data_IF_385776301986
#
_entry.id   IF_385776301986
#
_cell.length_a   1.000
_cell.length_b   1.000
_cell.length_c   1.000
_cell.angle_alpha   90.00
_cell.angle_beta   90.00
_cell.angle_gamma   90.00
#
_symmetry.space_group_name_H-M   'P 1'
#
loop_
_entity.id
_entity.type
_entity.pdbx_description
1 polymer ?
#
# COMPACT_ATOMS: atom_id res chain seq x y z
N UNK A 1 8.55 -3.15 5.84
CA UNK A 1 7.50 -2.54 6.63
C UNK A 1 5.74 -3.22 6.13
N UNK A 2 5.49 -2.66 4.73
CA UNK A 2 4.45 -2.76 3.74
C UNK A 2 4.13 -4.23 4.08
N UNK A 3 4.82 -4.72 3.42
CA UNK A 3 4.35 -5.57 2.88
C UNK A 3 3.93 -6.87 3.78
N UNK A 4 5.21 -7.07 5.12
CA UNK A 4 5.36 -7.42 6.04
C UNK A 4 3.64 -7.18 7.29
N UNK A 5 3.42 -5.84 6.94
CA UNK A 5 2.49 -5.90 7.77
C UNK A 5 0.78 -6.24 7.06
N UNK A 6 0.46 -5.82 5.56
CA UNK A 6 -0.23 -6.39 4.58
C UNK A 6 -0.30 -8.24 5.32
N UNK A 7 0.81 -9.02 4.94
CA UNK A 7 0.52 -10.49 5.13
C UNK A 7 0.23 -11.18 6.47
N UNK A 8 0.88 -10.14 7.79
CA UNK A 8 0.52 -9.99 8.99
C UNK A 8 -0.90 -9.74 8.77
N UNK A 9 -1.70 -9.17 8.60
CA UNK A 9 -3.18 -8.41 8.53
C UNK A 9 -3.81 -9.74 8.05
N UNK A 10 -3.40 -10.30 7.23
CA UNK A 10 -4.02 -11.32 6.30
C UNK A 10 -4.18 -12.96 6.30
N UNK A 11 -2.96 -13.11 6.78
CA UNK A 11 -2.27 -14.62 7.09
C UNK A 11 -2.91 -14.64 8.57
N UNK A 12 -2.75 -14.29 9.60
CA UNK A 12 -3.03 -13.67 10.68
C UNK A 12 -5.05 -14.34 10.88
N UNK A 13 -5.55 -13.75 10.31
CA UNK A 13 -7.16 -13.83 10.35
C UNK A 13 -7.25 -15.36 9.40
N UNK A 14 -6.41 -15.55 8.30
CA UNK A 14 -6.55 -16.80 7.59
C UNK A 14 -6.04 -17.64 8.78
N UNK A 15 -5.61 -18.04 9.28
CA UNK A 15 -4.85 -18.77 10.31
C UNK A 15 -6.19 -18.73 11.72
N UNK A 16 -6.31 -18.13 12.22
CA UNK A 16 -7.18 -18.21 13.13
C UNK A 16 -8.42 -18.13 12.94
N UNK A 17 -8.62 -18.10 11.94
CA UNK A 17 -10.27 -18.93 11.49
C UNK A 17 -11.55 -17.80 11.19
N UNK A 18 -11.14 -16.53 11.68
CA UNK A 18 -11.54 -15.41 12.06
C UNK A 18 -12.71 -15.04 10.67
N UNK A 19 -12.59 -15.25 9.34
CA UNK A 19 -13.06 -15.29 8.12
C UNK A 19 -14.60 -16.01 8.59
N UNK A 20 -14.93 -16.85 9.46
CA UNK A 20 -16.17 -17.72 9.46
C UNK A 20 -16.70 -16.47 10.80
N UNK A 21 -15.95 -15.87 11.51
CA UNK A 21 -16.77 -14.95 12.42
C UNK A 21 -17.44 -13.75 11.90
N UNK A 22 -16.35 -13.16 10.51
CA UNK A 22 -16.82 -12.26 9.90
C UNK A 22 -18.21 -12.49 9.15
N UNK A 23 -18.56 -13.73 8.38
CA UNK A 23 -19.43 -13.87 7.84
C UNK A 23 -20.91 -14.18 8.08
N UNK A 24 -20.79 -14.03 9.54
CA UNK A 24 -22.00 -14.28 10.68
C UNK A 24 -22.32 -12.83 10.84
N UNK A 25 -21.69 -11.34 10.93
CA UNK A 25 -22.04 -10.48 11.29
C UNK A 25 -22.83 -9.90 10.13
N UNK A 26 -24.44 -9.06 10.39
CA UNK A 26 -24.98 -8.30 9.29
C UNK A 26 -24.17 -6.86 8.68
N UNK A 27 -22.80 -6.82 8.44
CA UNK A 27 -22.46 -5.90 8.27
C UNK A 27 -21.76 -6.52 6.83
N UNK A 28 -21.89 -5.69 5.79
CA UNK A 28 -21.51 -5.65 4.60
C UNK A 28 -19.88 -6.13 4.42
N UNK A 29 -19.20 -7.29 3.81
CA UNK A 29 -17.80 -7.63 3.59
C UNK A 29 -17.25 -6.42 3.39
N UNK A 30 -17.43 -5.88 2.27
CA UNK A 30 -16.88 -5.11 1.78
C UNK A 30 -16.68 -3.92 2.27
N UNK A 31 -17.39 -3.59 3.40
CA UNK A 31 -17.45 -2.55 4.26
C UNK A 31 -16.12 -2.78 5.68
N UNK A 32 -16.24 -3.88 5.91
CA UNK A 32 -15.30 -4.68 6.64
C UNK A 32 -13.76 -4.95 6.09
N UNK A 33 -13.97 -5.13 5.35
CA UNK A 33 -12.42 -5.41 4.42
C UNK A 33 -11.86 -3.66 4.27
N UNK A 34 -12.86 -2.77 3.51
CA UNK A 34 -12.22 -1.54 3.10
C UNK A 34 -11.84 -0.60 4.41
N UNK A 35 -12.45 -0.78 5.30
CA UNK A 35 -12.13 -0.38 7.02
C UNK A 35 -10.88 -0.69 7.49
N UNK A 36 -10.55 -2.14 6.91
CA UNK A 36 -9.41 -2.29 7.87
C UNK A 36 -8.50 -1.93 6.69
N UNK A 37 -7.98 -1.83 5.29
CA UNK A 37 -7.40 -0.84 4.31
C UNK A 37 -7.00 0.10 5.10
N UNK A 38 -8.62 0.95 4.91
CA UNK A 38 -8.02 2.26 5.19
C UNK A 38 -7.26 2.61 6.67
N UNK A 39 -7.31 1.68 7.80
CA UNK A 39 -6.83 1.98 9.34
C UNK A 39 -5.37 1.25 8.72
N UNK A 40 -5.07 0.23 8.10
CA UNK A 40 -4.08 -0.27 7.89
C UNK A 40 -2.92 0.68 7.31
N UNK A 41 -3.51 0.86 5.78
CA UNK A 41 -2.77 1.38 5.03
C UNK A 41 -2.65 3.02 5.47
N UNK A 42 -3.16 3.65 6.15
CA UNK A 42 -3.60 5.09 6.64
C UNK A 42 -2.28 5.54 7.95
N UNK A 43 -2.67 4.15 8.78
CA UNK A 43 -1.17 4.68 9.51
C UNK A 43 -0.13 3.88 9.07
N UNK A 44 0.14 3.00 7.76
CA UNK A 44 1.21 3.34 7.38
C UNK A 44 2.35 4.24 6.89
N UNK A 45 0.91 4.62 5.76
CA UNK A 45 1.37 5.96 5.63
C UNK A 45 2.11 6.79 6.31
N UNK A 46 1.06 7.14 7.84
CA UNK A 46 0.87 8.38 8.59
C UNK A 46 2.57 7.49 9.60
N UNK A 47 2.78 7.01 9.65
CA UNK A 47 4.05 5.97 10.50
C UNK A 47 5.72 6.51 9.53
N UNK A 48 5.21 6.21 7.83
CA UNK A 48 6.51 6.42 7.60
C UNK A 48 6.73 7.84 6.50
N UNK A 49 5.75 8.63 6.47
CA UNK A 49 5.41 9.60 6.19
C UNK A 49 5.76 10.78 6.97
N UNK A 50 5.52 11.12 8.86
CA UNK A 50 5.47 11.65 9.63
C UNK A 50 6.81 12.38 9.39
N UNK A 51 8.11 11.21 9.75
CA UNK A 51 9.28 11.91 9.64
C UNK A 51 10.03 12.23 8.98
N UNK A 52 9.18 12.15 7.57
CA UNK A 52 9.69 12.65 6.17
C UNK A 52 8.85 13.88 6.28
N UNK A 53 8.39 14.45 6.89
CA UNK A 53 7.36 15.61 6.73
C UNK A 53 8.49 16.13 7.52
N UNK A 54 8.52 15.88 9.24
CA UNK A 54 9.12 16.61 9.88
C UNK A 54 10.67 16.94 9.79
N UNK A 55 11.59 15.79 8.95
CA UNK A 55 12.99 16.53 8.75
C UNK A 55 12.69 17.24 7.60
N UNK A 56 11.60 17.28 6.83
CA UNK A 56 11.79 18.08 5.32
C UNK A 56 12.04 19.71 6.35
N UNK A 57 10.32 20.00 7.03
CA UNK A 57 10.17 20.98 7.91
C UNK A 57 11.24 21.88 8.58
N UNK A 58 11.92 20.53 9.10
CA UNK A 58 13.14 20.93 9.93
C UNK A 58 14.18 21.67 9.17
N UNK A 59 14.71 20.91 7.80
CA UNK A 59 15.39 21.61 6.99
C UNK A 59 15.19 22.82 5.84
N UNK A 60 14.30 23.25 6.35
CA UNK A 60 13.41 23.80 5.32
C UNK A 60 13.40 25.52 6.47
N UNK A 61 13.90 24.84 7.86
CA UNK A 61 14.21 26.15 8.56
C UNK A 61 15.52 26.72 8.17
N UNK A 62 16.34 28.38 7.92
CA UNK A 62 17.06 28.74 8.19
C UNK A 62 18.24 28.82 9.32
N UNK A 63 19.49 28.22 8.71
CA UNK A 63 20.61 28.03 9.80
C UNK A 63 20.86 26.34 10.13
N UNK A 64 19.75 25.34 10.00
CA UNK A 64 19.61 24.40 10.24
C UNK A 64 20.25 23.11 9.60
N UNK A 65 20.57 23.33 7.88
CA UNK A 65 20.69 22.59 7.30
C UNK A 65 21.98 23.33 6.67
N UNK A 66 23.01 22.83 6.25
CA UNK A 66 24.34 23.19 5.76
C UNK A 66 24.51 23.35 4.08
N UNK A 67 23.26 23.06 3.58
CA UNK A 67 22.56 23.41 2.09
C UNK A 67 21.69 23.97 1.76
N UNK A 68 21.30 24.84 0.89
CA UNK A 68 19.65 25.86 0.98
C UNK A 68 19.15 24.76 0.76
N UNK A 69 18.11 24.02 1.75
CA UNK A 69 17.16 23.20 1.42
C UNK A 69 16.01 23.65 0.27
N UNK A 70 15.73 22.78 -0.74
CA UNK A 70 14.64 22.97 -1.82
C UNK A 70 13.88 22.04 -2.23
N UNK A 71 12.79 21.70 -2.14
CA UNK A 71 12.03 20.89 -2.01
C UNK A 71 11.74 19.71 -2.86
N UNK A 72 12.25 20.41 -4.24
CA UNK A 72 12.50 19.38 -4.95
C UNK A 72 13.46 17.97 -4.52
N UNK A 73 14.42 18.41 -3.83
CA UNK A 73 15.42 17.46 -3.00
C UNK A 73 14.98 16.26 -2.49
N UNK A 74 13.32 16.71 -1.85
CA UNK A 74 12.68 15.41 -1.16
C UNK A 74 11.75 14.76 -2.06
N UNK A 75 11.91 14.80 -3.43
CA UNK A 75 11.20 13.98 -4.65
C UNK A 75 11.42 12.69 -4.66
N UNK A 76 12.61 11.97 -4.24
CA UNK A 76 12.88 10.28 -4.58
C UNK A 76 12.28 10.07 -3.03
N UNK A 77 12.39 10.42 -1.97
CA UNK A 77 11.90 10.34 -0.72
C UNK A 77 10.46 9.79 -1.09
N UNK A 78 9.29 11.01 -1.57
CA UNK A 78 7.86 11.27 -1.26
C UNK A 78 7.76 10.34 -2.41
N UNK A 79 8.24 9.55 -3.49
CA UNK A 79 7.78 9.20 -4.37
C UNK A 79 7.94 7.53 -4.07
N UNK A 80 8.95 7.44 -3.05
CA UNK A 80 9.49 6.17 -2.35
C UNK A 80 8.04 5.92 -1.19
N UNK A 81 8.02 6.62 -0.68
CA UNK A 81 6.54 7.24 0.65
C UNK A 81 5.20 6.67 -0.03
N UNK A 82 5.21 7.44 -1.66
CA UNK A 82 3.64 7.19 -2.08
C UNK A 82 3.82 5.55 -2.78
N UNK A 83 5.01 5.10 -3.40
CA UNK A 83 4.51 3.55 -3.60
C UNK A 83 4.78 2.72 -2.96
N UNK A 84 4.74 3.33 -1.54
CA UNK A 84 4.30 2.34 -0.06
C UNK A 84 3.15 1.94 -0.06
N UNK A 85 2.16 2.56 -0.46
CA UNK A 85 0.71 2.03 -0.82
C UNK A 85 0.41 1.43 -2.09
N UNK A 86 0.93 1.28 -3.18
CA UNK A 86 0.37 0.25 -4.14
C UNK A 86 1.28 -1.30 -3.82
N UNK A 87 2.74 -0.92 -3.04
CA UNK A 87 3.07 -2.57 -2.03
C UNK A 87 2.59 -2.86 -0.95
N UNK A 88 1.74 -2.11 -0.62
CA UNK A 88 0.89 -2.81 0.35
C UNK A 88 -0.57 -3.08 0.13
N UNK A 89 -1.38 -2.76 -0.74
CA UNK A 89 -2.64 -2.76 -1.62
C UNK A 89 -1.95 -4.40 -2.80
N UNK A 90 -0.66 -4.42 -3.05
CA UNK A 90 -0.50 -5.91 -3.51
C UNK A 90 -0.47 -6.74 -2.66
N UNK A 91 0.04 -6.43 -1.55
CA UNK A 91 0.61 -7.92 -0.46
C UNK A 91 -0.63 -7.78 0.24
N UNK A 92 -1.75 -7.24 0.28
CA UNK A 92 -2.89 -7.23 0.56
C UNK A 92 -3.73 -8.15 -0.41
N UNK A 93 -3.70 -7.91 -1.40
CA UNK A 93 -4.53 -8.74 -2.42
C UNK A 93 -3.58 -10.26 -2.12
N UNK A 94 -2.47 -10.45 -2.57
CA UNK A 94 -2.27 -11.61 -2.25
C UNK A 94 -2.72 -12.25 -0.81
N UNK A 95 -2.54 -12.04 0.17
CA UNK A 95 -3.17 -12.53 1.46
C UNK A 95 -4.40 -12.72 0.87
N UNK A 96 -4.99 -12.10 0.31
CA UNK A 96 -7.01 -12.15 0.38
C UNK A 96 -7.11 -13.32 -0.83
N UNK A 97 -6.22 -13.40 -1.88
CA UNK A 97 -6.74 -14.39 -2.92
C UNK A 97 -6.69 -16.07 -2.43
N UNK A 98 -7.93 -16.20 -2.46
CA UNK A 98 -7.72 -18.21 -2.74
C UNK A 98 -7.10 -19.09 -3.26
N UNK A 99 -5.86 -18.90 -3.46
CA UNK A 99 -4.85 -19.90 -4.52
C UNK A 99 -4.64 -20.74 -4.15
N UNK A 100 -5.09 -22.21 -4.54
CA UNK A 100 -4.60 -23.93 -4.23
C UNK A 100 -2.82 -23.47 -4.42
N UNK A 101 -2.21 -23.15 -5.37
CA UNK A 101 -0.65 -22.85 -5.39
C UNK A 101 -0.51 -22.24 -5.15
N UNK A 102 0.91 -21.95 -4.00
CA UNK A 102 1.91 -20.79 -3.28
C UNK A 102 1.79 -19.84 -4.33
N UNK A 103 3.04 -20.22 -5.30
CA UNK A 103 2.55 -19.24 -6.63
C UNK A 103 2.31 -18.45 -6.90
N UNK A 104 1.28 -18.98 -7.71
CA UNK A 104 -0.05 -17.79 -7.94
C UNK A 104 -0.68 -16.75 -6.99
N UNK A 105 -0.56 -17.39 -5.81
CA UNK A 105 -1.09 -16.58 -4.88
C UNK A 105 0.00 -15.27 -4.61
N UNK A 106 1.14 -14.90 -5.39
CA UNK A 106 1.84 -14.11 -5.26
C UNK A 106 2.39 -13.29 -6.06
N UNK A 107 1.21 -13.50 -7.39
CA UNK A 107 0.87 -12.92 -8.58
C UNK A 107 0.69 -11.42 -8.76
N UNK A 108 -0.19 -10.80 -7.50
CA UNK A 108 -0.09 -9.30 -7.60
C UNK A 108 1.09 -8.74 -7.04
N UNK A 109 2.07 -9.45 -6.42
CA UNK A 109 3.03 -8.65 -6.13
C UNK A 109 4.62 -8.84 -6.81
N UNK A 110 3.77 -9.19 -7.92
CA UNK A 110 5.03 -9.48 -9.45
C UNK A 110 4.71 -7.85 -9.70
N UNK A 111 3.35 -7.06 -9.49
CA UNK A 111 3.08 -6.18 -10.26
C UNK A 111 3.81 -4.77 -9.79
N UNK A 112 3.99 -4.44 -8.12
CA UNK A 112 4.90 -3.29 -7.85
C UNK A 112 6.50 -3.19 -7.82
N UNK A 113 6.62 -4.51 -8.11
CA UNK A 113 8.36 -5.11 -8.27
C UNK A 113 8.43 -4.82 -9.75
N UNK A 114 7.62 -4.36 -11.06
CA UNK A 114 7.78 -4.06 -12.36
C UNK A 114 7.25 -2.37 -11.77
N UNK A 115 6.53 -1.89 -11.08
CA UNK A 115 6.80 -0.44 -11.20
C UNK A 115 7.56 0.49 -10.21
N UNK A 116 8.26 -0.58 -9.34
CA UNK A 116 9.60 0.51 -9.08
C UNK A 116 10.54 0.64 -9.86
N UNK A 117 10.42 0.18 -11.23
CA UNK A 117 11.36 0.69 -12.05
C UNK A 117 11.92 2.17 -12.61
N UNK A 118 10.53 2.30 -13.34
CA UNK A 118 10.31 3.53 -13.21
C UNK A 118 10.08 4.99 -12.28
N UNK A 119 10.12 4.47 -11.55
CA UNK A 119 9.98 5.02 -9.80
C UNK A 119 11.56 6.38 -9.60
N UNK A 120 12.48 5.05 -10.06
CA UNK A 120 13.88 5.21 -10.20
C UNK A 120 14.70 5.72 -11.43
N UNK A 121 14.08 5.83 -12.60
CA UNK A 121 14.45 5.80 -13.60
C UNK A 121 13.88 7.29 -13.72
N UNK A 122 12.45 7.54 -14.00
CA UNK A 122 11.56 8.79 -14.76
C UNK A 122 12.37 9.93 -13.15
N UNK A 123 12.42 11.11 -14.04
CA UNK A 123 12.87 12.65 -13.01
C UNK A 123 11.42 13.10 -12.44
N UNK A 124 11.64 14.29 -11.21
CA UNK A 124 10.22 14.36 -10.30
C UNK A 124 9.46 15.35 -10.86
N UNK A 125 9.48 16.13 -12.20
CA UNK A 125 8.96 16.95 -13.01
C UNK A 125 7.70 16.35 -13.67
N UNK A 126 7.59 15.03 -13.74
CA UNK A 126 7.00 13.84 -14.49
C UNK A 126 5.59 14.31 -13.22
N UNK A 127 4.70 14.73 -13.37
CA UNK A 127 3.77 14.48 -13.16
C UNK A 127 2.76 12.78 -13.40
N UNK A 128 2.96 12.49 -14.71
CA UNK A 128 2.45 11.51 -14.81
C UNK A 128 2.98 10.08 -13.58
N UNK A 129 4.19 10.61 -13.33
CA UNK A 129 4.26 9.71 -11.43
C UNK A 129 3.09 9.07 -10.35
N UNK A 130 2.74 10.27 -10.49
CA UNK A 130 1.48 10.64 -9.30
C UNK A 130 0.49 9.65 -9.82
N UNK A 131 0.41 10.23 -12.00
CA UNK A 131 -0.98 9.11 -11.76
C UNK A 131 -1.06 8.10 -12.20
N UNK A 132 0.52 7.44 -12.29
CA UNK A 132 0.52 6.15 -12.55
C UNK A 132 0.44 5.18 -11.09
N UNK A 133 1.03 5.90 -10.04
CA UNK A 133 0.92 5.37 -8.32
C UNK A 133 -0.69 5.57 -8.31
N UNK A 134 -1.07 6.56 -8.63
CA UNK A 134 -2.64 6.84 -8.03
C UNK A 134 -3.40 5.66 -9.34
N UNK A 135 -3.56 5.60 -10.08
CA UNK A 135 -4.06 4.29 -10.96
C UNK A 135 -3.72 2.82 -10.85
N UNK A 136 -2.15 2.50 -10.44
CA UNK A 136 -1.79 1.18 -9.74
C UNK A 136 -2.83 0.88 -8.55
N UNK A 137 -3.11 1.92 -7.34
CA UNK A 137 -3.66 2.02 -6.16
C UNK A 137 -5.45 1.66 -6.85
N UNK A 138 -6.06 2.46 -7.44
CA UNK A 138 -7.51 2.19 -7.79
C UNK A 138 -7.58 0.71 -8.68
N UNK A 139 -6.79 0.28 -9.34
CA UNK A 139 -6.62 -0.87 -9.90
C UNK A 139 -6.78 -2.00 -8.81
N UNK A 140 -5.38 -1.73 -8.15
CA UNK A 140 -5.59 -2.93 -6.73
C UNK A 140 -6.52 -2.90 -5.77
N UNK A 141 -7.09 -1.66 -5.52
CA UNK A 141 -8.37 -1.48 -5.10
C UNK A 141 -9.17 -2.08 -5.42
N UNK A 142 -9.98 -1.95 -6.86
CA UNK A 142 -10.95 -2.38 -7.53
C UNK A 142 -10.66 -3.99 -7.46
N UNK A 143 -9.21 -4.87 -7.80
CA UNK A 143 -9.43 -6.02 -7.63
C UNK A 143 -9.66 -6.46 -6.14
N UNK A 144 -9.10 -5.64 -5.19
CA UNK A 144 -9.39 -6.53 -4.27
C UNK A 144 -10.81 -6.29 -3.87
N UNK A 145 -11.76 -4.82 -4.27
CA UNK A 145 -13.38 -5.76 -3.95
C UNK A 145 -13.95 -6.20 -4.73
N UNK A 146 -13.66 -6.38 -6.35
CA UNK A 146 -13.69 -7.98 -6.70
C UNK A 146 -14.05 -9.28 -6.27
N UNK A 147 -12.57 -9.51 -5.66
CA UNK A 147 -11.88 -10.30 -4.88
C UNK A 147 -12.72 -11.10 -3.67
N UNK A 148 -13.14 -9.99 -2.97
CA UNK A 148 -14.40 -9.87 -1.42
C UNK A 148 -15.63 -10.47 -2.16
N UNK A 149 -16.07 -9.75 -3.17
CA UNK A 149 -17.52 -10.50 -3.53
C UNK A 149 -17.29 -11.44 -4.52
N UNK A 150 -16.34 -12.24 -4.88
CA UNK A 150 -16.66 -13.58 -5.62
C UNK A 150 -16.10 -14.99 -4.55
N UNK A 151 -15.75 -13.97 -4.10
CA UNK A 151 -15.20 -15.56 -3.03
C UNK A 151 -15.98 -16.21 -2.22
N UNK A 152 -16.02 -17.40 -2.56
CA UNK A 152 -17.46 -17.68 -1.52
C UNK A 152 -15.78 -18.48 -0.62
N UNK A 153 -17.11 -18.93 0.51
CA UNK A 153 -15.69 -19.40 1.61
C UNK A 153 -15.98 -20.82 1.93
N UNK A 154 -16.70 -21.38 0.77
CA UNK A 154 -17.08 -22.75 1.31
C UNK A 154 -16.16 -23.99 1.55
#
# INVERSE_FOLDING_TARGET
AAVILAFWQTLLESAQGTWTLYLHRPVERRTLILGKLAVGGGWLLLCVGSPLLLYAVWAALPGRHATPFEWWMTGPTVRAWAYISVAYLAAFLCGLRPARWWVSRFLPAIFPFFLWLPIVVIPWTAWPMVLIILLSDAVLLAAIVWVTETRDWA
#
